data_IF_356450643205
#
_entry.id   IF_356450643205
#
_cell.length_a   1.000
_cell.length_b   1.000
_cell.length_c   1.000
_cell.angle_alpha   90.00
_cell.angle_beta   90.00
_cell.angle_gamma   90.00
#
_symmetry.space_group_name_H-M   'P 1'
#
loop_
_entity.id
_entity.type
_entity.pdbx_description
1 polymer ?
#
# COMPACT_ATOMS: atom_id res chain seq x y z
N UNK A 1 54.31 -0.56 27.63
CA UNK A 1 54.37 0.24 27.35
C UNK A 1 53.81 1.24 26.79
N UNK A 2 53.41 2.27 27.28
CA UNK A 2 52.58 3.27 27.01
C UNK A 2 50.91 2.61 26.76
N UNK A 3 49.61 2.80 27.79
CA UNK A 3 48.48 3.15 26.60
C UNK A 3 47.88 4.25 26.81
N UNK A 4 47.38 4.71 25.91
CA UNK A 4 46.49 6.34 26.24
C UNK A 4 44.67 6.05 25.84
N UNK A 5 44.09 6.24 26.80
CA UNK A 5 42.39 6.57 26.61
C UNK A 5 42.22 7.75 26.34
N UNK A 6 41.37 7.73 25.11
CA UNK A 6 41.38 9.39 24.61
C UNK A 6 39.48 9.51 25.38
N UNK A 7 39.48 10.26 26.77
CA UNK A 7 38.39 10.71 27.32
C UNK A 7 37.32 11.48 26.68
N UNK A 8 36.06 10.85 26.30
CA UNK A 8 35.30 12.25 25.91
C UNK A 8 34.26 13.08 26.66
N UNK A 9 34.39 14.00 26.91
CA UNK A 9 33.91 14.72 27.62
C UNK A 9 32.26 14.57 28.30
N UNK A 10 31.61 14.53 28.76
CA UNK A 10 30.03 15.48 28.43
C UNK A 10 30.33 16.94 29.27
N UNK A 11 29.41 17.21 28.42
CA UNK A 11 29.09 18.94 29.25
C UNK A 11 27.74 19.01 28.96
N UNK A 12 26.76 18.81 30.18
CA UNK A 12 25.92 19.14 30.80
C UNK A 12 25.84 20.42 30.40
N UNK A 13 24.67 20.79 29.73
CA UNK A 13 24.03 22.20 30.17
C UNK A 13 22.76 22.25 30.56
N UNK A 14 22.48 22.46 31.54
CA UNK A 14 21.23 22.64 31.82
C UNK A 14 20.50 24.89 32.22
N UNK A 15 19.19 24.84 32.19
CA UNK A 15 18.72 25.54 32.62
C UNK A 15 17.88 26.53 32.27
N UNK A 16 16.96 26.73 31.89
CA UNK A 16 16.16 28.11 32.05
C UNK A 16 14.16 27.67 31.49
N UNK A 17 13.43 27.70 32.15
CA UNK A 17 12.88 28.58 33.26
C UNK A 17 12.61 29.96 33.07
N UNK A 18 11.17 29.86 32.41
CA UNK A 18 10.12 30.46 32.98
C UNK A 18 9.17 30.85 31.69
N UNK A 19 7.38 30.78 32.00
CA UNK A 19 7.45 31.34 31.01
C UNK A 19 5.93 32.32 31.90
N UNK A 20 5.30 33.33 31.00
CA UNK A 20 4.15 34.52 31.76
C UNK A 20 3.03 34.08 30.56
N UNK A 21 1.88 33.43 31.50
CA UNK A 21 1.22 34.70 32.23
C UNK A 21 -0.15 34.92 31.03
N UNK A 22 -1.26 34.44 31.34
CA UNK A 22 -2.55 34.58 31.15
C UNK A 22 -2.97 36.10 30.37
N UNK A 23 -3.75 35.84 29.45
CA UNK A 23 -4.26 37.00 28.58
C UNK A 23 -5.85 36.81 28.27
N UNK A 24 -6.70 37.18 29.08
CA UNK A 24 -8.05 36.85 29.56
C UNK A 24 -8.12 38.06 28.00
N UNK A 25 -9.73 37.84 27.39
CA UNK A 25 -10.36 38.31 27.09
C UNK A 25 -11.18 38.26 25.91
N UNK A 26 -12.49 37.83 26.25
CA UNK A 26 -14.25 39.23 26.13
C UNK A 26 -14.16 39.13 24.47
N UNK A 27 -14.86 38.36 24.10
CA UNK A 27 -16.65 39.39 23.11
C UNK A 27 -17.27 38.31 22.72
N UNK A 28 -18.63 38.11 23.12
CA UNK A 28 -19.79 37.94 22.34
C UNK A 28 -20.33 39.37 21.26
N UNK A 29 -21.10 38.41 20.34
CA UNK A 29 -21.44 39.10 19.12
C UNK A 29 -22.53 38.21 18.31
N UNK A 30 -23.75 38.98 18.81
CA UNK A 30 -25.08 38.35 18.21
C UNK A 30 -25.05 38.96 16.49
N UNK A 31 -26.77 38.54 16.08
CA UNK A 31 -26.65 39.22 14.87
C UNK A 31 -25.93 38.95 13.10
N UNK A 32 -26.84 38.51 12.53
CA UNK A 32 -28.51 39.10 11.84
C UNK A 32 -28.73 37.94 10.68
N UNK A 33 -30.34 37.85 11.00
CA UNK A 33 -30.63 36.92 9.98
C UNK A 33 -31.46 38.09 9.01
N UNK A 34 -31.79 37.84 7.92
CA UNK A 34 -32.06 38.97 6.92
C UNK A 34 -32.95 37.70 5.89
N UNK A 35 -34.09 38.67 5.30
CA UNK A 35 -35.27 37.74 4.73
C UNK A 35 -35.24 37.48 2.77
N UNK A 36 -36.26 36.31 2.46
CA UNK A 36 -36.92 36.49 1.05
C UNK A 36 -36.37 38.05 0.18
N UNK A 37 -36.49 37.90 -1.08
CA UNK A 37 -37.63 37.78 -2.19
C UNK A 37 -37.08 37.96 -3.79
N UNK A 38 -38.22 36.94 -4.38
CA UNK A 38 -38.47 37.30 -5.64
C UNK A 38 -37.85 36.11 -6.57
N UNK A 39 -39.16 35.65 -6.77
CA UNK A 39 -39.47 35.27 -8.11
C UNK A 39 -39.26 35.49 -9.23
N UNK A 40 -38.64 35.28 -10.31
CA UNK A 40 -38.55 35.00 -11.85
C UNK A 40 -39.17 34.22 -12.80
N UNK A 41 -40.57 34.79 -13.26
CA UNK A 41 -40.74 34.71 -14.37
C UNK A 41 -40.76 33.35 -15.25
N UNK A 42 -41.96 32.48 -14.89
CA UNK A 42 -41.47 31.12 -16.24
C UNK A 42 -41.76 31.99 -18.05
N UNK A 43 -40.35 31.38 -18.62
CA UNK A 43 -40.59 31.25 -20.25
C UNK A 43 -41.26 30.03 -20.80
N UNK A 44 -41.65 30.44 -21.84
CA UNK A 44 -42.51 29.60 -22.77
C UNK A 44 -41.52 28.61 -22.84
N UNK A 45 -41.82 27.15 -23.15
CA UNK A 45 -41.01 26.04 -23.79
C UNK A 45 -40.66 25.67 -24.91
N UNK A 46 -39.83 26.01 -25.62
CA UNK A 46 -39.18 26.34 -26.84
C UNK A 46 -39.18 24.43 -26.96
N UNK A 47 -40.43 24.33 -28.13
CA UNK A 47 -40.02 22.92 -28.59
C UNK A 47 -39.04 22.82 -29.54
N UNK A 48 -37.71 22.25 -28.88
CA UNK A 48 -36.76 21.26 -29.51
C UNK A 48 -36.39 20.50 -30.63
N UNK A 49 -36.62 20.95 -31.46
CA UNK A 49 -36.43 19.53 -32.77
C UNK A 49 -35.30 18.48 -32.13
N UNK A 50 -35.50 17.40 -32.58
CA UNK A 50 -34.33 16.00 -31.96
C UNK A 50 -33.42 16.54 -33.23
N UNK A 51 -32.19 16.72 -32.40
CA UNK A 51 -31.14 16.57 -33.07
C UNK A 51 -30.47 15.81 -33.23
N UNK A 52 -30.05 15.27 -34.50
CA UNK A 52 -29.99 13.99 -35.72
C UNK A 52 -28.46 13.55 -34.32
N UNK A 53 -28.91 12.34 -33.86
CA UNK A 53 -27.74 11.47 -33.11
C UNK A 53 -26.48 11.25 -33.95
N UNK A 54 -25.17 12.20 -33.41
CA UNK A 54 -24.39 12.13 -33.51
C UNK A 54 -23.60 10.83 -33.92
N UNK A 55 -23.22 9.99 -34.95
CA UNK A 55 -22.77 9.07 -35.66
C UNK A 55 -21.89 8.25 -34.98
N UNK A 56 -22.14 7.59 -34.31
CA UNK A 56 -20.89 6.85 -33.29
C UNK A 56 -19.67 6.78 -33.80
N UNK A 57 -18.41 8.33 -33.81
CA UNK A 57 -17.28 8.24 -34.22
C UNK A 57 -16.35 6.69 -33.95
N UNK A 58 -16.03 5.79 -35.31
CA UNK A 58 -15.24 4.65 -35.04
C UNK A 58 -14.23 5.46 -34.09
N UNK A 59 -13.73 4.70 -32.93
CA UNK A 59 -13.12 4.83 -32.02
C UNK A 59 -11.76 4.17 -32.73
N UNK A 60 -10.63 4.43 -33.70
CA UNK A 60 -9.81 3.74 -33.98
C UNK A 60 -9.15 3.02 -32.97
N UNK A 61 -9.08 1.30 -32.70
CA UNK A 61 -8.31 0.66 -31.49
C UNK A 61 -6.66 1.54 -31.55
N UNK A 62 -6.20 1.69 -30.35
CA UNK A 62 -5.26 2.45 -30.11
C UNK A 62 -3.91 0.72 -30.17
N UNK A 63 -3.07 0.98 -30.78
CA UNK A 63 -2.03 0.64 -30.75
C UNK A 63 -1.70 -0.35 -29.49
N UNK A 64 -1.20 -1.35 -29.53
CA UNK A 64 -1.00 -2.17 -28.40
C UNK A 64 0.53 -1.25 -27.76
N UNK A 65 0.65 -1.34 -26.26
CA UNK A 65 1.49 -0.10 -25.76
C UNK A 65 2.56 -1.25 -25.53
N UNK A 66 3.84 -0.06 -25.97
CA UNK A 66 4.98 -1.05 -26.08
C UNK A 66 5.06 -0.98 -24.67
N UNK A 67 6.26 -2.37 -24.66
CA UNK A 67 6.56 -3.02 -23.40
C UNK A 67 7.26 -1.69 -22.20
N UNK A 68 7.09 -2.16 -21.28
CA UNK A 68 7.84 -0.83 -20.54
C UNK A 68 9.47 -0.87 -20.54
N UNK A 69 9.85 0.00 -20.08
CA UNK A 69 11.70 -0.44 -19.94
C UNK A 69 11.99 -1.13 -18.77
N UNK A 70 12.90 -1.80 -18.24
CA UNK A 70 13.30 -2.58 -17.17
C UNK A 70 13.39 -1.04 -15.84
N UNK A 71 13.31 -2.08 -14.53
CA UNK A 71 13.18 -0.66 -13.72
C UNK A 71 14.29 -0.18 -13.45
N UNK A 72 14.94 1.05 -13.41
CA UNK A 72 16.19 1.69 -12.93
C UNK A 72 17.06 0.98 -12.16
N UNK A 73 18.25 0.86 -12.09
CA UNK A 73 19.20 0.49 -11.20
C UNK A 73 19.14 1.73 -9.75
N UNK A 74 19.52 1.60 -8.92
CA UNK A 74 19.75 2.43 -7.50
C UNK A 74 21.07 3.40 -8.04
N UNK A 75 22.05 3.22 -8.84
CA UNK A 75 22.94 4.65 -9.25
C UNK A 75 22.18 4.61 -10.26
N UNK A 76 20.93 4.65 -10.85
CA UNK A 76 20.33 5.72 -11.93
C UNK A 76 19.78 6.60 -11.44
N UNK A 77 19.05 6.02 -10.40
CA UNK A 77 18.14 6.85 -9.13
C UNK A 77 19.39 8.08 -8.56
N UNK A 78 20.00 7.74 -8.08
CA UNK A 78 21.28 8.69 -7.44
C UNK A 78 21.69 9.30 -8.37
N UNK A 79 22.16 9.17 -9.32
CA UNK A 79 22.58 10.11 -10.06
C UNK A 79 21.37 11.17 -10.66
N UNK A 80 20.48 10.74 -10.50
CA UNK A 80 18.76 11.54 -10.93
C UNK A 80 18.69 12.75 -10.09
N UNK A 81 18.53 14.08 -10.70
CA UNK A 81 18.24 15.47 -10.04
C UNK A 81 16.57 15.17 -9.37
N UNK A 82 16.65 15.97 -8.19
CA UNK A 82 15.35 16.12 -7.60
C UNK A 82 14.52 16.59 -8.73
N UNK A 83 13.38 16.44 -8.89
CA UNK A 83 12.12 16.68 -9.61
C UNK A 83 10.85 18.06 -9.37
N UNK A 84 11.15 18.88 -8.10
CA UNK A 84 10.26 19.01 -7.56
C UNK A 84 9.01 19.48 -8.05
N UNK A 85 8.97 19.75 -9.38
CA UNK A 85 7.44 20.38 -10.30
C UNK A 85 6.75 18.71 -10.54
N UNK A 86 7.15 17.90 -10.19
CA UNK A 86 6.54 16.54 -10.25
C UNK A 86 5.28 16.18 -9.91
N UNK A 87 5.72 16.59 -8.45
CA UNK A 87 4.26 16.54 -7.13
C UNK A 87 3.75 18.04 -6.75
N UNK A 88 2.63 17.97 -6.71
CA UNK A 88 2.08 18.83 -5.95
C UNK A 88 1.89 18.61 -4.37
N UNK A 89 1.98 19.74 -3.68
CA UNK A 89 2.30 20.08 -2.05
C UNK A 89 3.16 18.89 -1.56
N UNK A 90 4.60 18.58 -1.98
CA UNK A 90 5.33 17.82 -1.82
C UNK A 90 5.84 18.28 -0.76
N UNK A 91 6.00 19.19 -0.46
CA UNK A 91 6.41 20.09 0.96
C UNK A 91 5.57 19.77 2.06
N UNK A 92 4.45 19.53 1.98
CA UNK A 92 3.78 19.16 3.33
C UNK A 92 4.23 17.46 3.84
N UNK A 93 4.31 16.56 3.15
CA UNK A 93 5.28 15.32 3.38
C UNK A 93 6.44 14.85 3.21
N UNK A 94 7.50 16.24 2.77
CA UNK A 94 8.47 16.24 2.81
C UNK A 94 8.94 15.00 1.81
N UNK A 95 8.04 14.56 0.82
CA UNK A 95 8.56 13.09 0.06
C UNK A 95 9.17 14.41 -1.27
N UNK A 96 9.97 13.74 -1.94
CA UNK A 96 10.41 13.85 -3.37
C UNK A 96 10.14 13.30 -4.21
N UNK A 97 9.97 13.51 -5.77
CA UNK A 97 10.39 12.55 -6.82
C UNK A 97 11.73 12.65 -7.59
N UNK A 98 11.73 11.51 -8.18
CA UNK A 98 12.88 11.72 -9.18
C UNK A 98 12.21 10.46 -9.98
N UNK A 99 12.54 11.34 -11.89
CA UNK A 99 12.81 10.78 -12.68
C UNK A 99 13.70 10.00 -13.54
N UNK A 100 13.68 8.62 -13.79
CA UNK A 100 14.62 8.14 -14.94
C UNK A 100 13.08 7.52 -15.80
N UNK A 101 13.31 8.10 -16.93
CA UNK A 101 12.79 7.74 -18.54
C UNK A 101 11.22 7.88 -18.03
N UNK A 102 10.85 6.63 -18.56
CA UNK A 102 9.25 6.20 -17.79
C UNK A 102 8.87 6.27 -16.24
N UNK A 103 10.02 5.93 -15.50
CA UNK A 103 9.97 5.54 -14.03
C UNK A 103 9.92 6.51 -12.73
N UNK A 104 9.11 6.76 -12.39
CA UNK A 104 8.86 7.59 -11.28
C UNK A 104 9.40 7.30 -9.93
N UNK A 105 9.60 7.96 -9.14
CA UNK A 105 10.15 7.38 -7.71
C UNK A 105 9.88 8.37 -6.23
N UNK A 106 8.95 8.19 -6.03
CA UNK A 106 8.19 8.95 -4.72
C UNK A 106 9.16 8.53 -3.68
N UNK A 107 9.91 9.10 -3.04
CA UNK A 107 10.61 8.88 -1.84
C UNK A 107 10.50 10.08 -0.73
N UNK A 108 9.88 9.50 0.95
CA UNK A 108 9.50 10.29 1.51
C UNK A 108 10.64 9.82 2.94
N UNK A 109 11.11 11.29 3.38
CA UNK A 109 12.30 10.40 4.76
C UNK A 109 11.89 11.52 5.42
N UNK A 110 12.04 10.91 6.78
CA UNK A 110 12.09 11.71 7.95
C UNK A 110 12.64 12.87 8.18
N UNK A 111 14.03 13.61 7.66
CA UNK A 111 14.40 15.14 8.08
C UNK A 111 13.84 15.67 7.36
N UNK A 112 13.00 15.38 6.37
CA UNK A 112 12.47 16.62 5.26
C UNK A 112 11.12 16.49 5.09
N UNK A 113 10.30 15.68 6.62
CA UNK A 113 9.17 15.75 6.82
C UNK A 113 8.31 16.56 7.80
N UNK A 114 7.28 16.88 7.46
CA UNK A 114 6.93 17.53 8.81
C UNK A 114 5.72 17.03 9.28
N UNK A 115 5.73 16.10 8.92
CA UNK A 115 4.75 14.83 9.29
C UNK A 115 5.64 13.75 9.89
N UNK A 116 6.26 13.84 10.22
CA UNK A 116 7.47 12.79 10.93
C UNK A 116 7.63 11.28 10.02
N UNK A 117 8.34 10.66 10.74
CA UNK A 117 9.12 9.49 9.99
C UNK A 117 8.26 8.59 9.32
N UNK A 118 8.25 8.23 7.49
CA UNK A 118 7.18 7.59 7.41
C UNK A 118 7.50 6.05 7.61
N UNK A 119 6.46 5.63 7.74
CA UNK A 119 6.07 3.93 8.82
C UNK A 119 5.89 2.98 7.45
N UNK A 120 4.58 3.50 6.76
CA UNK A 120 4.06 2.67 5.70
C UNK A 120 3.96 3.22 4.36
N UNK A 121 3.72 2.58 2.90
CA UNK A 121 3.23 2.72 1.84
C UNK A 121 1.94 1.90 1.56
N UNK A 122 0.95 2.41 1.63
CA UNK A 122 -0.17 0.74 1.40
C UNK A 122 -0.89 1.37 -0.27
N UNK A 123 -1.04 0.79 -1.32
CA UNK A 123 -1.40 1.03 -2.48
C UNK A 123 -3.19 0.76 -2.28
N UNK A 124 -3.60 1.51 -2.73
CA UNK A 124 -5.51 1.75 -2.58
C UNK A 124 -5.43 1.81 -4.17
N UNK A 125 -5.39 1.89 -4.97
CA UNK A 125 -5.68 1.83 -6.78
C UNK A 125 -4.47 1.50 -7.42
N UNK A 126 -5.16 0.93 -8.90
CA UNK A 126 -4.37 1.29 -9.70
C UNK A 126 -3.17 1.12 -9.96
N UNK A 127 -2.50 0.79 -9.37
CA UNK A 127 -0.90 0.64 -9.80
C UNK A 127 -0.95 -0.81 -10.23
N UNK A 128 -0.27 -1.22 -11.48
CA UNK A 128 -0.16 -2.94 -11.77
C UNK A 128 1.03 -3.32 -10.91
N UNK A 129 0.80 -4.59 -10.27
CA UNK A 129 1.23 -4.99 -9.05
C UNK A 129 2.86 -5.67 -9.96
N UNK A 130 2.79 -5.90 -10.85
CA UNK A 130 4.02 -6.41 -11.18
C UNK A 130 4.75 -5.36 -11.70
N UNK A 131 4.66 -4.18 -11.59
CA UNK A 131 5.84 -3.08 -11.97
C UNK A 131 5.61 -2.11 -10.76
N UNK A 132 4.89 -2.09 -9.78
CA UNK A 132 5.52 -1.70 -8.50
C UNK A 132 6.33 -2.28 -7.41
N UNK A 133 7.38 -1.15 -7.26
CA UNK A 133 8.43 -1.14 -6.12
C UNK A 133 7.68 -0.83 -5.12
N UNK A 134 8.21 -1.02 -4.04
CA UNK A 134 8.14 -0.50 -2.66
C UNK A 134 9.17 -0.76 -1.78
N UNK A 135 10.13 0.30 -1.57
CA UNK A 135 11.29 0.12 -0.68
C UNK A 135 11.42 0.79 0.34
N UNK A 136 11.97 0.12 1.30
CA UNK A 136 12.12 0.55 2.77
C UNK A 136 13.77 0.60 2.64
N UNK A 137 14.53 2.11 2.71
CA UNK A 137 15.79 1.95 3.52
C UNK A 137 16.06 2.07 4.64
N UNK A 138 17.41 1.21 4.54
CA UNK A 138 18.56 1.49 5.79
C UNK A 138 18.61 3.20 6.25
N UNK A 139 17.30 3.79 6.84
CA UNK A 139 17.60 5.36 6.68
C UNK A 139 15.77 6.18 7.31
N UNK A 140 14.72 5.41 7.37
CA UNK A 140 13.91 5.27 7.14
C UNK A 140 13.57 6.50 6.42
N UNK A 141 13.06 6.03 5.20
CA UNK A 141 12.78 6.19 4.01
C UNK A 141 12.37 5.39 3.49
N UNK A 142 11.08 5.77 3.01
CA UNK A 142 9.93 4.30 1.83
C UNK A 142 9.51 5.00 1.28
N UNK A 143 9.49 4.39 -0.29
CA UNK A 143 9.62 4.45 -1.68
C UNK A 143 8.74 4.21 -1.92
N UNK A 144 8.11 4.68 -3.40
CA UNK A 144 6.72 4.06 -4.01
C UNK A 144 7.79 4.60 -5.59
N UNK A 145 8.33 3.30 -6.28
CA UNK A 145 8.65 3.43 -7.71
C UNK A 145 7.31 2.89 -8.54
N UNK A 146 6.70 3.41 -9.48
CA UNK A 146 6.21 2.93 -10.68
C UNK A 146 6.37 3.44 -11.82
N UNK A 147 5.98 2.77 -13.22
CA UNK A 147 6.36 3.64 -14.70
C UNK A 147 5.26 4.41 -14.77
N UNK A 148 5.58 6.04 -14.77
CA UNK A 148 4.40 6.83 -15.22
C UNK A 148 4.12 6.76 -17.18
N UNK A 149 2.63 5.77 -17.25
CA UNK A 149 1.90 5.74 -18.39
C UNK A 149 0.79 6.08 -18.97
N UNK A 150 0.52 6.69 -19.83
CA UNK A 150 -0.88 7.03 -20.23
C UNK A 150 -1.88 5.79 -20.03
N UNK A 151 -2.96 6.83 -19.49
CA UNK A 151 -3.91 5.04 -19.14
C UNK A 151 -3.88 4.82 -17.69
N UNK A 152 -2.72 5.40 -17.11
CA UNK A 152 -2.10 4.60 -15.73
C UNK A 152 -2.76 5.88 -14.51
N UNK A 153 -3.83 5.46 -13.92
CA UNK A 153 -4.06 6.31 -12.36
C UNK A 153 -4.14 5.15 -11.37
N UNK A 154 -3.61 6.38 -10.60
CA UNK A 154 -2.99 5.31 -8.86
C UNK A 154 -3.34 6.04 -8.05
N UNK A 155 -3.29 5.27 -7.02
CA UNK A 155 -3.58 5.84 -5.61
C UNK A 155 -3.11 4.97 -4.53
N UNK A 156 -2.38 5.68 -3.46
CA UNK A 156 -1.35 5.53 -2.31
C UNK A 156 -0.93 6.09 -1.33
N UNK A 157 -1.91 5.28 0.05
CA UNK A 157 -1.41 6.19 1.24
C UNK A 157 -0.19 6.13 1.50
N UNK A 158 0.18 6.97 2.22
CA UNK A 158 1.60 7.31 3.04
C UNK A 158 1.06 7.45 4.51
N UNK A 159 1.59 6.82 5.23
CA UNK A 159 1.26 6.82 6.45
C UNK A 159 2.36 7.06 6.96
N UNK A 160 2.40 8.24 8.06
CA UNK A 160 3.40 8.82 8.94
C UNK A 160 3.33 8.87 10.52
N UNK A 161 4.20 9.12 11.19
CA UNK A 161 4.10 8.84 12.93
C UNK A 161 2.48 9.91 13.03
N UNK A 162 2.85 11.29 12.61
CA UNK A 162 1.37 12.26 12.98
C UNK A 162 0.39 12.45 12.02
N UNK A 163 0.80 11.35 10.77
CA UNK A 163 -0.90 11.25 9.74
C UNK A 163 -0.59 10.65 8.66
N UNK A 164 -1.67 10.92 7.60
CA UNK A 164 -1.65 10.22 6.25
C UNK A 164 -1.97 11.04 5.46
N UNK A 165 -1.15 10.47 4.37
CA UNK A 165 -1.85 11.39 3.15
C UNK A 165 -1.64 10.07 1.37
N UNK A 166 -2.79 10.98 0.83
CA UNK A 166 -3.20 10.05 0.02
C UNK A 166 -1.63 10.76 -1.08
N UNK A 167 -1.28 9.47 -1.89
CA UNK A 167 -0.79 9.89 -3.43
C UNK A 167 -1.87 9.38 -4.40
N UNK A 168 -1.95 10.63 -5.43
CA UNK A 168 -2.94 10.59 -6.38
C UNK A 168 -2.21 10.89 -7.49
N UNK A 169 -1.91 9.87 -8.57
CA UNK A 169 -1.71 9.82 -10.04
C UNK A 169 -2.01 9.54 -10.50
N UNK A 170 -2.86 10.70 -11.71
CA UNK A 170 -3.89 10.48 -12.77
C UNK A 170 -3.25 10.54 -14.53
N UNK A 171 -2.89 9.90 -15.32
CA UNK A 171 -2.56 9.97 -16.60
C UNK A 171 -3.23 9.64 -17.07
N UNK A 172 -4.45 10.64 -18.28
CA UNK A 172 -5.87 9.73 -18.84
C UNK A 172 -4.89 9.66 -19.86
N UNK A 173 -5.12 8.14 -21.04
CA UNK A 173 -5.03 7.51 -22.11
C UNK A 173 -5.13 8.79 -23.30
N UNK A 174 -3.89 9.57 -23.67
CA UNK A 174 -3.86 10.08 -25.41
C UNK A 174 -3.91 11.21 -24.86
N UNK A 175 -3.89 11.75 -23.58
CA UNK A 175 -3.42 12.69 -22.87
C UNK A 175 -2.08 13.16 -22.81
N UNK A 176 -0.92 14.68 -23.06
CA UNK A 176 -0.01 14.89 -23.16
C UNK A 176 0.15 14.50 -21.26
N UNK A 177 1.89 14.27 -21.27
CA UNK A 177 1.62 14.18 -19.64
C UNK A 177 1.67 15.07 -18.85
N UNK A 178 0.83 14.86 -17.72
CA UNK A 178 0.59 16.04 -17.07
C UNK A 178 1.57 16.18 -15.95
N UNK A 179 1.80 18.12 -15.83
CA UNK A 179 2.41 18.38 -14.56
C UNK A 179 1.82 18.94 -13.91
N UNK A 180 1.76 18.94 -12.28
CA UNK A 180 2.55 17.99 -11.99
C UNK A 180 1.82 16.27 -12.26
N UNK A 181 2.72 15.58 -11.75
CA UNK A 181 2.65 13.72 -12.80
C UNK A 181 1.43 13.00 -11.07
N UNK A 182 1.89 13.72 -10.24
CA UNK A 182 0.55 13.59 -9.12
C UNK A 182 1.08 14.44 -7.79
N UNK A 183 -0.33 14.26 -6.62
CA UNK A 183 -0.24 14.81 -5.77
C UNK A 183 -0.63 14.54 -4.14
N UNK A 184 -0.24 15.33 -3.19
CA UNK A 184 -0.44 14.74 -2.05
C UNK A 184 -1.77 15.56 -1.84
N UNK A 185 -2.44 14.81 -0.75
CA UNK A 185 -3.62 15.28 0.14
C UNK A 185 -3.68 14.80 1.16
N UNK A 186 -4.03 15.51 2.55
CA UNK A 186 -3.77 14.93 4.04
C UNK A 186 -4.96 14.70 3.69
N UNK A 187 -5.03 12.80 4.71
CA UNK A 187 -6.43 12.57 5.00
C UNK A 187 -6.61 12.70 6.30
N UNK A 188 -7.74 12.99 6.50
CA UNK A 188 -7.72 12.93 8.23
C UNK A 188 -8.28 11.41 8.24
N UNK A 189 -7.46 10.61 8.79
CA UNK A 189 -8.40 9.23 8.88
C UNK A 189 -8.84 9.86 10.14
N UNK A 190 -9.67 9.24 10.54
CA UNK A 190 -10.76 9.36 11.52
C UNK A 190 -10.11 8.79 12.60
N UNK A 191 -9.98 9.06 14.04
CA UNK A 191 -9.19 8.72 14.88
C UNK A 191 -9.80 7.55 15.04
N UNK A 192 -9.97 6.55 14.67
CA UNK A 192 -10.46 4.52 15.06
C UNK A 192 -9.40 4.49 15.89
N UNK A 193 -10.12 4.44 17.11
CA UNK A 193 -9.70 4.56 18.65
C UNK A 193 -8.66 3.08 18.36
N UNK A 194 -7.63 3.75 18.65
CA UNK A 194 -6.40 2.99 19.22
C UNK A 194 -6.88 2.34 20.66
N UNK A 195 -7.20 0.89 20.47
CA UNK A 195 -7.87 0.35 21.39
C UNK A 195 -6.29 -0.12 22.35
N UNK A 196 -6.55 -0.08 23.41
CA UNK A 196 -5.78 -0.66 24.14
C UNK A 196 -5.95 -2.08 25.08
N UNK A 197 -4.62 -2.64 24.34
CA UNK A 197 -4.94 -4.40 24.48
C UNK A 197 -5.52 -4.54 25.83
N UNK A 198 -6.11 -5.43 26.14
CA UNK A 198 -7.09 -6.13 27.20
C UNK A 198 -6.55 -7.73 26.57
N UNK A 199 -5.66 -8.28 27.30
CA UNK A 199 -5.40 -9.83 27.07
C UNK A 199 -6.19 -10.59 27.88
N UNK A 200 -6.79 -11.56 27.27
CA UNK A 200 -6.89 -13.07 28.45
C UNK A 200 -8.53 -14.09 27.65
N UNK A 201 -7.96 -14.93 27.41
CA UNK A 201 -8.30 -16.17 26.35
C UNK A 201 -10.05 -16.82 27.17
N UNK A 202 -10.80 -16.70 26.45
CA UNK A 202 -12.20 -17.45 26.48
C UNK A 202 -12.75 -18.81 25.72
N UNK A 203 -13.10 -19.55 25.64
CA UNK A 203 -13.12 -21.34 25.17
C UNK A 203 -14.25 -20.99 24.03
N UNK A 204 -13.43 -21.47 23.18
CA UNK A 204 -14.02 -22.20 21.54
C UNK A 204 -14.88 -20.94 20.73
N UNK A 205 -14.32 -20.07 20.11
CA UNK A 205 -14.25 -19.16 19.59
C UNK A 205 -15.75 -19.59 18.04
N UNK A 206 -16.58 -19.13 17.50
CA UNK A 206 -17.54 -19.80 16.99
C UNK A 206 -16.35 -19.55 15.69
N UNK A 207 -16.58 -21.23 14.59
CA UNK A 207 -15.83 -21.21 13.61
C UNK A 207 -15.85 -19.57 12.67
N UNK A 208 -15.07 -19.13 12.30
CA UNK A 208 -15.01 -18.07 11.96
C UNK A 208 -15.47 -18.15 10.09
N UNK A 209 -16.76 -17.57 10.03
CA UNK A 209 -17.92 -17.38 8.82
C UNK A 209 -17.13 -16.81 7.43
N UNK A 210 -16.11 -18.19 6.83
CA UNK A 210 -15.54 -17.53 5.36
C UNK A 210 -16.36 -16.91 4.56
N UNK A 211 -15.98 -15.66 3.96
CA UNK A 211 -16.44 -14.88 2.85
C UNK A 211 -16.93 -15.96 2.08
N UNK A 212 -18.13 -15.87 1.49
CA UNK A 212 -18.65 -16.17 -0.03
C UNK A 212 -18.23 -15.90 -1.27
N UNK A 213 -17.64 -14.31 -1.27
CA UNK A 213 -16.88 -13.51 -2.38
C UNK A 213 -15.93 -14.29 -2.83
N UNK A 214 -16.00 -14.62 -4.56
CA UNK A 214 -15.55 -15.17 -5.44
C UNK A 214 -14.10 -14.52 -5.19
N UNK A 215 -13.29 -15.61 -5.40
CA UNK A 215 -11.64 -15.46 -5.33
C UNK A 215 -11.14 -14.73 -6.78
N UNK A 216 -9.75 -14.19 -6.27
CA UNK A 216 -9.89 -13.77 -7.76
C UNK A 216 -9.12 -15.24 -8.97
N UNK A 217 -9.27 -14.55 -9.99
CA UNK A 217 -8.92 -15.93 -10.71
C UNK A 217 -7.36 -15.97 -11.03
N UNK A 218 -7.08 -17.24 -10.57
CA UNK A 218 -6.04 -17.83 -10.46
C UNK A 218 -5.32 -18.05 -11.82
N UNK A 219 -3.88 -17.77 -11.81
CA UNK A 219 -2.91 -17.86 -13.41
C UNK A 219 -2.49 -19.00 -13.12
N UNK A 220 -2.82 -20.31 -14.16
CA UNK A 220 -2.15 -21.24 -14.60
C UNK A 220 -0.97 -21.41 -14.53
N UNK A 221 -0.15 -22.44 -13.41
CA UNK A 221 0.86 -22.13 -13.95
C UNK A 221 1.31 -24.07 -13.91
N UNK A 222 2.12 -24.34 -14.81
CA UNK A 222 2.79 -25.71 -15.53
C UNK A 222 2.76 -26.31 -14.38
N UNK A 223 2.80 -27.68 -13.86
CA UNK A 223 3.00 -28.12 -12.97
C UNK A 223 2.54 -27.97 -11.48
N UNK A 224 2.01 -27.02 -11.14
CA UNK A 224 1.06 -26.50 -9.82
C UNK A 224 -0.01 -27.75 -9.70
N UNK A 225 -0.50 -27.61 -8.77
CA UNK A 225 -1.80 -28.26 -8.32
C UNK A 225 -2.71 -28.04 -9.06
N UNK A 226 -4.05 -28.78 -9.41
CA UNK A 226 -5.53 -28.07 -9.46
C UNK A 226 -6.47 -27.58 -8.55
N UNK A 227 -7.37 -26.75 -9.04
CA UNK A 227 -8.08 -26.36 -8.05
C UNK A 227 -8.75 -27.72 -6.91
N UNK A 228 -8.96 -28.89 -7.87
CA UNK A 228 -9.53 -29.88 -6.99
C UNK A 228 -8.84 -30.53 -6.29
N UNK A 229 -6.93 -30.81 -6.52
CA UNK A 229 -6.34 -31.27 -5.68
C UNK A 229 -6.28 -30.14 -4.43
N UNK A 230 -6.09 -28.92 -4.44
CA UNK A 230 -6.31 -28.18 -3.60
C UNK A 230 -7.82 -28.14 -2.65
N UNK A 231 -8.81 -28.34 -2.83
CA UNK A 231 -9.63 -28.62 -2.06
C UNK A 231 -9.50 -29.19 -1.01
N UNK A 232 -9.32 -30.69 -1.62
CA UNK A 232 -8.92 -32.29 -1.14
C UNK A 232 -7.85 -32.02 -0.36
N UNK A 233 -6.89 -31.55 -0.58
CA UNK A 233 -5.62 -31.15 0.50
C UNK A 233 -6.14 -30.98 1.62
N UNK A 234 -5.08 -31.03 2.54
CA UNK A 234 -5.36 -31.17 4.35
C UNK A 234 -4.71 -29.32 4.50
N UNK A 235 -5.18 -28.34 5.70
CA UNK A 235 -4.40 -27.00 5.63
C UNK A 235 -3.11 -27.67 6.21
N UNK A 236 -2.30 -26.57 6.37
CA UNK A 236 -0.80 -26.72 6.98
C UNK A 236 -0.57 -25.87 7.99
N UNK A 237 -0.67 -26.16 8.83
CA UNK A 237 -0.45 -24.94 10.35
C UNK A 237 0.72 -23.81 9.63
N UNK A 238 0.29 -22.46 9.37
CA UNK A 238 1.01 -21.59 9.53
C UNK A 238 0.71 -20.67 10.90
N UNK A 239 1.82 -20.29 11.62
CA UNK A 239 1.69 -19.42 12.75
C UNK A 239 0.73 -18.40 12.55
N UNK A 240 -0.58 -18.32 13.52
CA UNK A 240 -1.30 -16.60 12.94
C UNK A 240 -2.12 -16.45 11.63
N UNK A 241 -2.17 -17.51 10.61
CA UNK A 241 -3.26 -17.46 9.59
C UNK A 241 -4.50 -17.58 9.82
N UNK A 242 -4.98 -18.40 10.86
CA UNK A 242 -6.40 -18.80 10.99
C UNK A 242 -6.48 -17.48 12.06
N UNK A 243 -5.87 -16.46 12.49
CA UNK A 243 -6.47 -15.09 12.68
C UNK A 243 -6.33 -14.20 12.22
N UNK A 244 -6.10 -14.45 10.91
CA UNK A 244 -6.02 -12.91 9.84
C UNK A 244 -7.16 -13.87 9.11
N UNK A 245 -7.96 -14.66 8.81
CA UNK A 245 -8.86 -14.98 7.93
C UNK A 245 -7.69 -15.91 6.74
N UNK A 246 -6.32 -16.20 6.94
CA UNK A 246 -5.90 -17.29 5.80
C UNK A 246 -6.09 -18.68 6.21
N UNK A 247 -6.36 -19.45 5.01
CA UNK A 247 -6.18 -20.67 4.46
C UNK A 247 -4.85 -20.85 4.17
N UNK A 248 -3.78 -21.60 4.81
CA UNK A 248 -2.52 -22.51 4.29
C UNK A 248 -2.55 -23.76 4.09
N UNK A 249 -2.28 -24.10 2.34
CA UNK A 249 -2.72 -25.61 1.70
C UNK A 249 -1.17 -25.96 1.59
N UNK A 250 -0.52 -27.15 1.38
CA UNK A 250 0.47 -27.82 0.24
C UNK A 250 0.36 -29.35 0.47
N UNK A 251 0.83 -29.10 -1.18
CA UNK A 251 0.62 -30.68 -1.61
C UNK A 251 2.43 -30.36 -2.30
N UNK A 252 3.25 -31.84 -2.03
CA UNK A 252 4.22 -31.55 -2.20
C UNK A 252 5.48 -30.44 -1.84
N UNK A 253 5.57 -30.11 -2.67
CA UNK A 253 6.60 -29.08 -2.69
C UNK A 253 6.07 -27.29 -3.29
N UNK A 254 4.47 -27.45 -3.69
CA UNK A 254 3.76 -26.13 -4.01
C UNK A 254 3.05 -26.04 -1.82
N UNK A 255 3.27 -24.45 -2.01
CA UNK A 255 2.32 -23.85 -1.07
C UNK A 255 1.31 -22.97 -1.51
N UNK A 256 0.50 -23.25 -1.15
CA UNK A 256 -1.06 -22.05 -0.98
C UNK A 256 -1.85 -21.60 -0.27
N UNK A 257 -1.64 -20.24 -0.08
CA UNK A 257 -2.37 -19.45 1.19
C UNK A 257 -3.63 -18.85 -0.09
N UNK A 258 -4.54 -18.58 0.59
CA UNK A 258 -5.66 -18.12 0.44
C UNK A 258 -6.18 -17.33 1.63
N UNK A 259 -5.75 -15.47 1.46
CA UNK A 259 -6.66 -14.81 2.74
C UNK A 259 -8.14 -14.35 2.17
N UNK A 260 -9.16 -14.56 2.54
CA UNK A 260 -10.22 -13.63 2.32
C UNK A 260 -10.44 -12.58 3.27
N UNK A 261 -11.21 -12.17 3.43
CA UNK A 261 -12.07 -10.82 4.06
C UNK A 261 -12.63 -11.66 5.44
N UNK A 262 -12.17 -11.02 6.72
CA UNK A 262 -12.41 -11.74 8.14
C UNK A 262 -12.40 -10.24 8.87
N UNK A 263 -13.73 -11.05 9.84
CA UNK A 263 -14.44 -10.10 10.68
C UNK A 263 -13.30 -8.80 11.45
N UNK A 264 -11.95 -9.61 12.06
CA UNK A 264 -11.27 -8.71 12.52
C UNK A 264 -10.21 -7.54 12.00
N UNK A 265 -10.20 -7.94 10.53
CA UNK A 265 -8.84 -7.61 9.74
C UNK A 265 -9.54 -6.70 8.93
N UNK A 266 -10.64 -7.12 7.80
CA UNK A 266 -11.23 -6.79 7.25
C UNK A 266 -11.08 -7.37 5.83
N UNK A 267 -10.69 -6.62 4.63
CA UNK A 267 -10.98 -7.22 3.40
C UNK A 267 -9.38 -7.07 3.02
N UNK A 268 -8.59 -7.75 2.72
CA UNK A 268 -7.07 -7.99 1.97
C UNK A 268 -7.39 -6.54 0.74
N UNK A 269 -6.64 -5.75 0.82
CA UNK A 269 -6.32 -4.72 -0.05
C UNK A 269 -5.11 -4.85 -0.56
N UNK A 270 -4.10 -5.16 -0.15
CA UNK A 270 -3.02 -5.77 -1.34
C UNK A 270 -2.12 -6.70 -0.55
N UNK A 271 -1.22 -7.25 -1.50
CA UNK A 271 -0.21 -8.56 -1.25
C UNK A 271 1.22 -8.21 -2.36
N UNK A 272 2.29 -8.24 -1.63
CA UNK A 272 3.88 -8.23 -2.21
C UNK A 272 4.64 -8.89 -1.79
N UNK A 273 5.22 -9.49 -2.69
CA UNK A 273 6.51 -10.60 -2.74
C UNK A 273 7.76 -10.01 -2.01
N UNK A 274 7.90 -10.09 -1.43
CA UNK A 274 9.32 -8.86 -0.41
C UNK A 274 10.45 -10.00 -0.65
N UNK A 275 10.72 -11.36 -0.66
CA UNK A 275 11.46 -12.14 -0.79
C UNK A 275 11.06 -13.28 -1.30
N UNK A 276 11.75 -14.29 -2.69
CA UNK A 276 11.93 -15.54 -2.32
C UNK A 276 10.26 -16.19 -2.90
N UNK A 277 9.76 -15.32 -3.84
CA UNK A 277 8.57 -15.72 -4.74
C UNK A 277 9.63 -15.72 -5.91
N UNK A 278 9.61 -17.18 -6.57
CA UNK A 278 9.84 -17.45 -8.21
C UNK A 278 8.75 -17.41 -8.77
N UNK A 279 8.19 -16.07 -9.84
CA UNK A 279 7.65 -15.58 -10.70
C UNK A 279 7.50 -17.04 -11.76
N UNK A 280 8.16 -17.87 -11.88
CA UNK A 280 8.11 -18.71 -13.06
C UNK A 280 7.60 -19.90 -12.26
N UNK A 281 7.50 -19.61 -11.02
CA UNK A 281 6.42 -20.81 -10.27
C UNK A 281 6.04 -20.45 -8.87
N UNK A 282 5.05 -19.43 -9.03
CA UNK A 282 4.63 -19.01 -8.57
C UNK A 282 3.77 -17.18 -8.68
N UNK A 283 2.86 -16.72 -7.63
CA UNK A 283 2.01 -15.85 -7.78
C UNK A 283 1.84 -15.39 -6.69
N UNK A 284 1.38 -13.43 -6.84
CA UNK A 284 0.69 -13.68 -5.98
C UNK A 284 -0.45 -12.51 -6.46
N UNK A 285 -1.77 -12.74 -6.20
CA UNK A 285 -2.93 -12.11 -6.92
C UNK A 285 -3.67 -11.60 -5.91
N UNK A 286 -4.07 -10.40 -5.77
CA UNK A 286 -5.27 -9.81 -4.42
C UNK A 286 -6.60 -9.22 -5.90
N UNK A 287 -7.51 -9.27 -5.40
CA UNK A 287 -9.28 -8.91 -6.03
C UNK A 287 -9.83 -9.51 -4.99
N UNK A 288 -11.18 -8.82 -5.20
CA UNK A 288 -12.22 -8.84 -4.44
C UNK A 288 -12.16 -8.96 -2.76
N UNK A 289 -11.24 -8.40 -2.41
CA UNK A 289 -10.92 -8.54 -1.27
C UNK A 289 -10.54 -9.51 -0.48
N UNK A 290 -10.00 -10.37 -1.46
CA UNK A 290 -9.42 -11.46 -1.26
C UNK A 290 -7.93 -11.64 -1.70
N UNK A 291 -6.86 -12.01 -1.10
CA UNK A 291 -5.53 -12.88 -2.05
C UNK A 291 -5.17 -14.11 -1.75
N UNK A 292 -4.51 -14.23 -2.98
CA UNK A 292 -3.80 -15.74 -3.00
C UNK A 292 -2.40 -15.82 -3.81
N UNK A 293 -1.70 -16.65 -2.80
CA UNK A 293 -0.45 -16.34 -2.62
C UNK A 293 -0.14 -18.21 -3.13
N UNK A 294 0.61 -18.47 -4.77
CA UNK A 294 0.71 -19.83 -4.70
C UNK A 294 2.65 -19.68 -5.06
N UNK A 295 2.91 -20.83 -4.28
CA UNK A 295 4.28 -20.93 -4.56
C UNK A 295 4.56 -22.10 -4.76
N UNK A 296 6.08 -22.31 -5.29
CA UNK A 296 6.74 -23.47 -5.05
C UNK A 296 7.85 -23.55 -3.76
N UNK A 297 7.71 -24.09 -2.75
CA UNK A 297 8.29 -23.87 -1.59
C UNK A 297 9.80 -25.21 -1.56
N UNK A 298 10.48 -24.35 -2.11
CA UNK A 298 11.65 -25.04 -2.29
C UNK A 298 12.87 -25.17 -1.21
N UNK A 299 13.64 -26.13 -0.89
CA UNK A 299 14.70 -26.03 -0.25
C UNK A 299 15.78 -25.35 -0.11
N UNK A 300 16.08 -24.24 0.71
CA UNK A 300 16.90 -23.53 0.87
C UNK A 300 16.23 -21.96 0.87
N UNK A 301 14.92 -22.28 0.44
CA UNK A 301 14.22 -20.82 0.35
C UNK A 301 13.32 -20.05 1.41
N UNK A 302 13.72 -18.87 1.14
CA UNK A 302 13.36 -17.64 2.40
C UNK A 302 12.15 -17.02 1.27
N UNK A 303 10.66 -17.33 2.02
CA UNK A 303 9.70 -16.93 1.23
C UNK A 303 9.48 -15.47 2.20
N UNK A 304 9.12 -14.10 1.54
CA UNK A 304 8.39 -13.13 2.60
C UNK A 304 7.68 -12.47 1.80
N UNK A 305 6.08 -12.01 2.45
CA UNK A 305 5.07 -11.47 1.88
C UNK A 305 4.38 -10.51 2.72
N UNK A 306 4.75 -9.46 2.20
CA UNK A 306 3.82 -8.50 3.03
C UNK A 306 2.47 -8.28 2.88
N UNK A 307 1.33 -8.08 3.10
CA UNK A 307 0.20 -8.52 3.27
C UNK A 307 -0.41 -7.49 3.74
N UNK A 308 -1.42 -6.52 3.55
CA UNK A 308 -2.29 -5.52 3.57
C UNK A 308 -3.66 -6.18 3.92
N UNK A 309 -4.43 -6.01 4.95
CA UNK A 309 -5.88 -6.00 5.33
C UNK A 309 -6.14 -4.34 5.13
N UNK A 310 -7.38 -3.82 5.26
CA UNK A 310 -7.89 -2.68 5.30
C UNK A 310 -7.68 -1.97 7.21
N UNK A 311 -7.44 -3.00 8.14
CA UNK A 311 -7.56 -2.68 9.65
C UNK A 311 -5.79 -3.00 10.11
N UNK A 312 -4.93 -3.44 9.19
CA UNK A 312 -4.13 -4.17 9.94
C UNK A 312 -2.90 -4.97 8.68
N UNK A 313 -1.54 -4.69 9.24
CA UNK A 313 -0.46 -5.55 7.95
C UNK A 313 0.30 -6.55 8.45
N UNK A 314 0.13 -7.68 7.75
CA UNK A 314 1.15 -8.49 8.30
C UNK A 314 1.74 -9.00 7.64
N UNK A 315 2.93 -9.30 7.88
CA UNK A 315 4.43 -10.25 6.79
C UNK A 315 4.23 -11.75 7.25
N UNK A 316 3.93 -12.56 6.09
CA UNK A 316 3.64 -13.80 6.19
C UNK A 316 5.54 -14.30 5.52
N UNK A 317 5.94 -15.00 6.51
CA UNK A 317 7.54 -15.29 6.21
C UNK A 317 7.50 -16.96 6.40
N UNK A 318 7.95 -17.22 5.25
CA UNK A 318 8.39 -18.95 4.92
C UNK A 318 9.90 -19.33 5.09
N UNK A 319 10.01 -19.87 5.86
CA UNK A 319 11.74 -20.59 5.84
C UNK A 319 11.50 -22.24 5.53
N UNK A 320 12.60 -22.57 4.70
CA UNK A 320 13.04 -24.17 4.38
C UNK A 320 14.30 -23.67 4.28
N UNK A 321 15.44 -23.81 5.20
CA UNK A 321 16.99 -24.08 5.40
C UNK A 321 17.48 -24.71 4.61
N UNK A 322 18.52 -24.61 3.81
CA UNK A 322 19.42 -25.54 3.17
C UNK A 322 19.59 -26.51 4.30
N UNK A 323 19.61 -26.86 5.50
CA UNK A 323 20.24 -28.03 6.10
C UNK A 323 19.26 -28.54 6.53
N UNK A 324 18.30 -28.68 6.38
CA UNK A 324 16.70 -29.46 6.66
C UNK A 324 16.52 -30.37 6.11
N UNK A 325 16.34 -31.51 6.74
CA UNK A 325 16.76 -32.84 6.09
C UNK A 325 15.36 -33.55 5.77
N UNK A 326 14.68 -33.06 6.41
CA UNK A 326 13.21 -32.94 6.13
C UNK A 326 12.61 -31.38 6.04
N UNK A 327 11.24 -30.85 5.30
CA UNK A 327 10.44 -29.81 4.91
C UNK A 327 9.90 -29.58 6.57
N UNK A 328 10.03 -28.41 6.91
CA UNK A 328 9.30 -28.08 8.51
C UNK A 328 7.92 -27.98 8.59
N UNK A 329 7.86 -28.18 10.15
CA UNK A 329 6.58 -28.04 10.45
C UNK A 329 6.60 -27.20 11.57
N UNK A 330 6.07 -26.30 11.68
CA UNK A 330 5.33 -25.22 11.11
C UNK A 330 6.17 -24.69 9.79
N UNK A 331 5.63 -24.23 8.68
CA UNK A 331 6.44 -23.67 7.45
C UNK A 331 6.42 -22.23 7.66
N UNK A 332 6.03 -21.40 8.65
CA UNK A 332 6.33 -20.16 8.30
C UNK A 332 5.50 -19.32 9.39
N UNK A 333 5.28 -18.08 9.99
CA UNK A 333 4.69 -17.38 10.84
C UNK A 333 4.19 -16.23 10.52
N UNK A 334 3.41 -15.41 10.55
CA UNK A 334 2.68 -14.28 10.60
C UNK A 334 3.05 -13.25 11.81
N UNK A 335 4.36 -12.04 11.05
CA UNK A 335 4.73 -11.42 11.72
C UNK A 335 4.19 -10.04 11.98
N UNK A 336 3.50 -9.52 12.97
CA UNK A 336 2.78 -8.14 12.69
C UNK A 336 3.82 -7.16 12.16
N UNK A 337 3.40 -6.43 11.53
CA UNK A 337 3.81 -5.36 10.83
C UNK A 337 3.69 -4.08 11.63
N UNK A 338 4.99 -3.00 12.24
CA UNK A 338 4.18 -1.83 12.86
C UNK A 338 3.80 -0.62 12.00
#
# INVERSE_FOLDING_TARGET
MNPFPVLFALTLIGCGKDPPAAGADVSSATTSASPVTSAAVAAPPATNAPAAAPSPATSAVAPPAAPASPEPSLKEWDATKLELGLLKNWDATGCVARRVREWIRVGCSAPTSKAGMPMEIQIVKGFPASKLSILKERGGSTMLVFPATPGLDGEALFVFAEGSYQFVSRWPAGQPEPKPIGSFEKIEVPAEEAAPGGSEPSDEAPVPEVSAEPLPTEPVIEGAPTASEWQAAREVGVKGSSALGCETKQINDWFRMVCRAHAKVGKVTSGVAVRGVDTAKGYVVTGNGALILLTQFVKGTDTAIDIVWENTSAQLVLKWPETAAVAPSPRGEFVKRP
#
